data_IF_180788535261
#
_entry.id   IF_180788535261
#
_cell.length_a   1.000
_cell.length_b   1.000
_cell.length_c   1.000
_cell.angle_alpha   90.00
_cell.angle_beta   90.00
_cell.angle_gamma   90.00
#
_symmetry.space_group_name_H-M   'P 1'
#
loop_
_entity.id
_entity.type
_entity.pdbx_description
1 polymer ?
#
# COMPACT_ATOMS: atom_id res chain seq x y z
N UNK A 1 13.53 -45.29 10.40
CA UNK A 1 13.44 -44.07 9.94
C UNK A 1 14.37 -43.28 8.51
N UNK A 2 15.28 -42.94 10.12
CA UNK A 2 16.97 -41.89 9.83
C UNK A 2 17.63 -42.62 8.53
N UNK A 3 17.42 -44.12 8.34
CA UNK A 3 18.24 -44.73 7.19
C UNK A 3 17.82 -43.93 5.72
N UNK A 4 16.62 -43.77 5.91
CA UNK A 4 15.70 -43.27 4.61
C UNK A 4 16.14 -42.22 4.35
N UNK A 5 15.67 -41.58 4.86
CA UNK A 5 15.81 -39.74 5.54
C UNK A 5 17.38 -39.78 4.71
N UNK A 6 18.60 -40.63 5.52
CA UNK A 6 19.99 -39.68 4.61
C UNK A 6 20.08 -40.66 3.76
N UNK A 7 19.35 -41.52 2.85
CA UNK A 7 19.58 -41.67 1.51
C UNK A 7 19.27 -41.20 1.01
N UNK A 8 17.65 -40.53 0.73
CA UNK A 8 17.16 -39.22 0.55
C UNK A 8 18.13 -37.98 0.30
N UNK A 9 18.65 -37.72 1.33
CA UNK A 9 18.99 -36.40 1.51
C UNK A 9 20.57 -36.33 0.43
N UNK A 10 21.50 -37.29 0.18
CA UNK A 10 22.57 -37.69 -0.13
C UNK A 10 22.43 -38.02 -1.47
N UNK A 11 20.67 -38.27 -2.20
CA UNK A 11 20.27 -38.38 -3.63
C UNK A 11 20.13 -36.69 -3.96
N UNK A 12 19.59 -36.04 -3.21
CA UNK A 12 19.30 -34.49 -3.49
C UNK A 12 20.45 -33.80 -3.91
N UNK A 13 21.42 -33.90 -2.70
CA UNK A 13 22.83 -32.93 -2.60
C UNK A 13 23.40 -33.62 -3.85
N UNK A 14 23.32 -35.04 -4.43
CA UNK A 14 24.08 -35.31 -5.66
C UNK A 14 23.26 -35.01 -7.03
N UNK A 15 21.97 -34.22 -6.80
CA UNK A 15 21.36 -34.06 -8.25
C UNK A 15 21.33 -32.73 -8.09
N UNK A 16 21.60 -31.83 -7.03
CA UNK A 16 22.06 -30.66 -7.22
C UNK A 16 23.26 -30.18 -7.74
N UNK A 17 24.68 -30.80 -7.21
CA UNK A 17 25.92 -31.16 -7.64
C UNK A 17 25.82 -31.17 -9.69
N UNK A 18 25.03 -31.83 -9.73
CA UNK A 18 25.02 -32.38 -10.98
C UNK A 18 24.23 -31.67 -12.05
N UNK A 19 23.22 -30.97 -11.24
CA UNK A 19 22.88 -29.32 -12.37
C UNK A 19 23.29 -28.54 -12.08
N UNK A 20 24.24 -27.73 -10.92
CA UNK A 20 25.29 -26.95 -11.14
C UNK A 20 26.12 -26.91 -12.26
N UNK A 21 26.55 -28.24 -12.64
CA UNK A 21 27.43 -28.54 -13.59
C UNK A 21 27.10 -28.39 -14.85
N UNK A 22 26.06 -28.91 -14.74
CA UNK A 22 25.03 -28.96 -16.51
C UNK A 22 24.87 -27.28 -16.69
N UNK A 23 23.95 -26.53 -15.72
CA UNK A 23 24.43 -25.26 -16.15
C UNK A 23 25.49 -24.27 -16.27
N UNK A 24 26.60 -24.35 -15.15
CA UNK A 24 28.18 -23.86 -15.66
C UNK A 24 28.46 -24.67 -16.79
N UNK A 25 28.42 -25.96 -17.41
CA UNK A 25 28.81 -26.24 -18.67
C UNK A 25 28.15 -25.35 -20.30
N UNK A 26 26.29 -24.94 -19.60
CA UNK A 26 25.49 -24.44 -20.65
C UNK A 26 25.52 -22.90 -20.70
N UNK A 27 26.14 -22.42 -19.61
CA UNK A 27 26.04 -21.00 -19.19
C UNK A 27 25.81 -19.65 -20.50
N UNK A 28 26.17 -19.94 -21.07
CA UNK A 28 26.61 -18.72 -22.40
C UNK A 28 25.66 -19.13 -23.14
N UNK A 29 24.80 -20.06 -23.51
CA UNK A 29 23.52 -20.26 -24.24
C UNK A 29 22.52 -19.79 -23.53
N UNK A 30 22.59 -20.01 -22.53
CA UNK A 30 21.57 -20.04 -21.37
C UNK A 30 21.19 -18.55 -20.98
N UNK A 31 22.16 -17.78 -20.87
CA UNK A 31 22.42 -16.57 -20.54
C UNK A 31 22.10 -16.26 -21.60
N UNK A 32 22.39 -15.84 -22.98
CA UNK A 32 22.26 -15.46 -24.29
C UNK A 32 20.58 -15.64 -24.84
N UNK A 33 20.34 -16.75 -24.12
CA UNK A 33 18.37 -16.60 -24.21
C UNK A 33 17.91 -16.37 -23.49
N UNK A 34 18.02 -16.37 -21.94
CA UNK A 34 17.22 -15.21 -20.99
C UNK A 34 17.27 -13.98 -21.52
N UNK A 35 18.92 -13.09 -21.78
CA UNK A 35 18.63 -11.98 -21.85
C UNK A 35 18.03 -11.25 -22.81
N UNK A 36 18.07 -12.15 -24.72
CA UNK A 36 17.19 -11.95 -25.67
C UNK A 36 15.77 -11.23 -25.24
N UNK A 37 15.10 -12.50 -24.68
CA UNK A 37 13.67 -12.40 -23.36
C UNK A 37 13.47 -11.59 -22.81
N UNK A 38 14.63 -10.89 -22.07
CA UNK A 38 14.65 -9.56 -21.18
C UNK A 38 14.91 -8.34 -21.69
N UNK A 39 15.31 -8.58 -22.84
CA UNK A 39 15.56 -7.63 -24.03
C UNK A 39 14.23 -6.92 -24.51
N UNK A 40 12.90 -8.47 -24.65
CA UNK A 40 12.09 -8.20 -25.27
C UNK A 40 10.56 -7.78 -24.54
N UNK A 41 11.14 -7.98 -23.67
CA UNK A 41 10.25 -7.54 -22.28
C UNK A 41 10.56 -6.18 -21.59
N UNK A 42 11.64 -5.96 -21.34
CA UNK A 42 12.17 -4.36 -20.67
C UNK A 42 12.62 -3.91 -21.33
N UNK A 43 13.48 -3.95 -22.67
CA UNK A 43 14.06 -3.24 -23.51
C UNK A 43 13.16 -2.01 -24.51
N UNK A 44 11.37 -2.68 -24.56
CA UNK A 44 10.86 -2.41 -25.50
C UNK A 44 10.74 -1.32 -25.77
N UNK A 45 9.41 -0.69 -25.92
CA UNK A 45 8.76 1.06 -26.01
C UNK A 45 8.85 1.70 -24.81
N UNK A 46 9.27 1.14 -23.48
CA UNK A 46 9.03 1.89 -22.17
C UNK A 46 10.58 1.80 -21.78
N UNK A 47 12.07 1.36 -22.33
CA UNK A 47 12.95 1.22 -22.21
C UNK A 47 12.97 1.21 -20.79
N UNK A 48 12.45 0.33 -19.38
CA UNK A 48 12.56 -0.11 -18.63
C UNK A 48 14.16 -0.53 -18.05
N UNK A 49 14.79 -1.08 -18.58
CA UNK A 49 15.92 -1.47 -18.71
C UNK A 49 16.47 -1.26 -19.62
N UNK A 50 17.76 -0.88 -19.67
CA UNK A 50 18.99 -1.00 -20.46
C UNK A 50 19.68 -2.40 -20.75
N UNK A 51 20.58 -2.89 -22.64
CA UNK A 51 21.02 -4.08 -22.16
C UNK A 51 22.39 -4.48 -21.29
N UNK A 52 22.72 -3.22 -21.07
CA UNK A 52 23.75 -3.66 -19.66
C UNK A 52 23.32 -4.09 -18.42
N UNK A 53 22.37 -3.32 -17.93
CA UNK A 53 21.33 -3.87 -16.94
C UNK A 53 20.90 -5.36 -17.30
N UNK A 54 20.19 -5.76 -18.03
CA UNK A 54 20.01 -7.36 -18.17
C UNK A 54 20.33 -8.40 -18.69
N UNK A 55 21.99 -8.29 -18.74
CA UNK A 55 22.82 -8.94 -18.68
C UNK A 55 23.43 -9.05 -17.52
N UNK A 56 23.52 -7.94 -16.63
CA UNK A 56 24.33 -8.12 -15.57
C UNK A 56 22.85 -8.99 -14.20
N UNK A 57 21.79 -8.64 -14.99
CA UNK A 57 20.86 -9.08 -14.28
C UNK A 57 21.02 -10.90 -14.11
N UNK A 58 21.05 -11.06 -15.36
CA UNK A 58 21.18 -12.49 -15.89
C UNK A 58 22.58 -13.41 -15.56
N UNK A 59 23.56 -12.66 -15.31
CA UNK A 59 24.85 -13.37 -14.38
C UNK A 59 24.61 -13.35 -13.44
N UNK A 60 23.88 -12.53 -12.69
CA UNK A 60 23.73 -12.23 -11.15
C UNK A 60 22.87 -13.08 -10.75
N UNK A 61 21.86 -13.77 -11.44
CA UNK A 61 20.70 -14.42 -11.19
C UNK A 61 21.39 -16.17 -11.52
N UNK A 62 22.24 -16.49 -12.43
CA UNK A 62 22.93 -17.74 -12.75
C UNK A 62 24.26 -18.04 -11.97
N UNK A 63 24.51 -16.72 -11.19
CA UNK A 63 25.89 -16.90 -10.43
C UNK A 63 24.91 -17.68 -8.54
N UNK A 64 23.75 -16.72 -8.74
CA UNK A 64 23.09 -17.30 -7.06
C UNK A 64 22.45 -17.95 -7.32
N UNK A 65 21.81 -19.10 -8.24
CA UNK A 65 21.61 -20.43 -8.68
C UNK A 65 22.46 -21.28 -8.28
N UNK A 66 23.66 -21.09 -8.81
CA UNK A 66 24.98 -21.98 -8.91
C UNK A 66 25.08 -22.11 -7.44
N UNK A 67 25.09 -21.08 -6.98
CA UNK A 67 25.58 -20.87 -5.59
C UNK A 67 24.86 -21.93 -4.48
N UNK A 68 23.30 -21.64 -4.52
CA UNK A 68 21.91 -22.48 -4.10
C UNK A 68 22.37 -24.07 -4.63
N UNK A 69 22.36 -24.51 -5.43
CA UNK A 69 23.04 -25.61 -5.92
C UNK A 69 24.07 -26.56 -5.41
N UNK A 70 25.12 -25.50 -5.43
CA UNK A 70 26.13 -26.21 -4.82
C UNK A 70 26.36 -26.07 -2.91
N UNK A 71 24.73 -25.88 -2.62
CA UNK A 71 24.46 -25.36 -1.15
C UNK A 71 24.87 -26.71 -0.23
N UNK A 72 24.84 -26.70 0.98
CA UNK A 72 25.10 -28.86 1.86
C UNK A 72 23.50 -29.30 1.36
N UNK A 73 22.41 -28.34 1.61
CA UNK A 73 21.22 -28.22 1.28
C UNK A 73 20.50 -27.17 0.25
N UNK A 74 20.12 -27.24 -1.04
CA UNK A 74 19.78 -26.95 -1.91
C UNK A 74 18.15 -26.70 -1.72
N UNK A 75 17.52 -27.39 -1.20
CA UNK A 75 15.68 -27.35 -0.61
C UNK A 75 15.76 -26.72 0.74
N UNK A 76 16.85 -26.18 1.28
CA UNK A 76 16.53 -25.21 2.24
C UNK A 76 15.76 -24.02 2.41
N UNK A 77 14.74 -23.46 2.40
CA UNK A 77 14.27 -22.33 1.67
C UNK A 77 14.43 -21.18 3.22
N UNK A 78 15.44 -21.42 4.43
CA UNK A 78 15.95 -21.06 5.43
C UNK A 78 17.49 -20.49 5.22
N UNK A 79 17.88 -21.15 4.19
CA UNK A 79 19.57 -21.14 4.04
C UNK A 79 19.94 -19.37 3.16
N UNK A 80 21.15 -19.20 3.68
CA UNK A 80 21.22 -17.86 2.89
C UNK A 80 20.96 -17.90 1.66
N UNK A 81 21.67 -19.09 0.93
CA UNK A 81 21.39 -18.80 -0.72
C UNK A 81 20.45 -18.90 -1.10
N UNK A 82 19.21 -19.27 -0.20
CA UNK A 82 17.91 -19.47 -0.82
C UNK A 82 17.48 -17.96 -1.03
N UNK A 83 17.68 -17.13 0.66
CA UNK A 83 17.30 -15.94 0.70
C UNK A 83 17.74 -14.83 0.01
N UNK A 84 19.31 -15.43 -0.35
CA UNK A 84 19.75 -13.93 -1.18
C UNK A 84 19.45 -14.35 -2.80
N UNK A 85 18.83 -15.13 -3.67
CA UNK A 85 17.71 -15.46 -4.78
C UNK A 85 16.32 -14.72 -4.26
N UNK A 86 15.80 -14.91 -2.95
CA UNK A 86 15.27 -14.23 -3.03
C UNK A 86 14.82 -12.37 -2.84
N UNK A 87 15.63 -11.86 -1.86
CA UNK A 87 16.05 -10.76 -2.38
C UNK A 87 16.79 -10.32 -3.12
N UNK A 88 17.00 -10.89 -4.48
CA UNK A 88 17.24 -10.93 -6.19
C UNK A 88 16.33 -10.17 -6.29
N UNK A 89 15.07 -11.27 -6.38
CA UNK A 89 14.21 -11.08 -7.42
C UNK A 89 13.34 -10.47 -6.38
N UNK A 90 13.23 -9.68 -5.66
CA UNK A 90 12.43 -8.88 -4.84
C UNK A 90 12.81 -7.25 -5.25
N UNK A 91 14.19 -6.80 -5.15
CA UNK A 91 15.16 -6.13 -5.54
C UNK A 91 14.86 -5.55 -7.13
N UNK A 92 14.55 -6.99 -8.18
CA UNK A 92 14.07 -7.05 -9.17
C UNK A 92 12.56 -6.28 -9.39
N UNK A 93 11.89 -6.76 -9.08
CA UNK A 93 10.67 -6.73 -8.93
C UNK A 93 9.97 -5.02 -8.63
N UNK A 94 10.53 -4.45 -7.17
CA UNK A 94 10.81 -3.09 -7.08
C UNK A 94 11.62 -2.01 -8.12
N UNK A 95 12.53 -2.80 -8.54
CA UNK A 95 12.82 -1.58 -9.54
C UNK A 95 12.33 -1.41 -11.01
N UNK A 96 11.64 -2.45 -11.33
CA UNK A 96 10.68 -2.61 -12.36
C UNK A 96 9.31 -1.97 -11.97
N UNK A 97 8.84 -1.75 -11.08
CA UNK A 97 7.49 -1.46 -10.46
C UNK A 97 8.00 0.19 -10.42
N UNK A 98 8.86 0.45 -9.64
CA UNK A 98 9.27 2.20 -9.66
C UNK A 98 9.16 2.53 -11.05
N UNK A 99 9.98 1.80 -12.03
CA UNK A 99 10.18 2.31 -13.46
C UNK A 99 8.65 2.49 -14.48
N UNK A 100 7.98 1.94 -13.63
CA UNK A 100 6.55 2.28 -14.07
C UNK A 100 6.22 0.80 -15.14
N UNK A 101 7.84 -0.28 -14.81
CA UNK A 101 6.64 -1.95 -15.32
C UNK A 101 5.95 -2.63 -14.81
N UNK A 102 5.43 -3.88 -15.66
CA UNK A 102 3.99 -4.17 -15.30
C UNK A 102 4.92 -5.81 -14.89
N UNK A 103 4.20 -6.50 -13.61
CA UNK A 103 4.40 -7.49 -12.64
C UNK A 103 4.09 -8.81 -13.44
N UNK A 104 3.49 -8.44 -14.62
CA UNK A 104 3.00 -10.26 -15.55
C UNK A 104 3.97 -9.78 -16.69
N UNK A 105 5.14 -8.96 -16.59
CA UNK A 105 6.06 -8.75 -17.52
C UNK A 105 7.48 -9.56 -16.95
N UNK A 106 7.68 -9.64 -15.44
CA UNK A 106 8.27 -10.34 -14.61
C UNK A 106 7.91 -11.60 -14.03
N UNK A 107 6.38 -11.74 -14.04
CA UNK A 107 6.18 -13.36 -13.94
C UNK A 107 6.67 -14.23 -15.11
N UNK A 108 6.61 -13.56 -16.39
CA UNK A 108 6.40 -14.07 -17.86
C UNK A 108 8.41 -14.39 -18.00
N UNK A 109 9.40 -13.15 -17.76
CA UNK A 109 10.12 -13.66 -17.70
C UNK A 109 11.16 -14.91 -16.71
N UNK A 110 10.64 -15.09 -15.53
CA UNK A 110 10.82 -15.68 -14.30
C UNK A 110 10.52 -17.14 -15.22
N UNK A 111 9.20 -17.45 -15.38
CA UNK A 111 8.82 -18.80 -16.30
C UNK A 111 9.59 -18.75 -17.46
N UNK A 112 9.84 -18.05 -18.24
CA UNK A 112 10.82 -18.28 -19.62
C UNK A 112 12.19 -18.90 -18.86
N UNK A 113 12.74 -18.18 -17.85
CA UNK A 113 14.11 -18.54 -17.46
C UNK A 113 14.40 -20.19 -16.88
N UNK A 114 12.86 -20.84 -16.48
CA UNK A 114 12.52 -21.90 -15.60
C UNK A 114 12.30 -22.85 -17.03
N UNK A 115 11.91 -22.48 -17.56
CA UNK A 115 11.46 -23.27 -19.48
C UNK A 115 13.08 -23.40 -20.03
N UNK A 116 14.08 -22.52 -20.14
CA UNK A 116 15.07 -22.27 -20.50
C UNK A 116 16.04 -23.24 -19.46
N UNK A 117 15.82 -23.15 -18.60
CA UNK A 117 16.94 -24.35 -17.27
C UNK A 117 16.33 -25.53 -17.80
N UNK A 118 14.91 -26.03 -17.69
CA UNK A 118 14.04 -27.33 -17.70
C UNK A 118 14.76 -27.82 -19.14
N UNK A 119 14.92 -26.79 -20.66
CA UNK A 119 15.26 -27.65 -21.81
C UNK A 119 16.91 -28.08 -22.20
N UNK A 120 17.66 -26.67 -21.00
CA UNK A 120 18.84 -27.51 -20.36
C UNK A 120 18.89 -28.86 -20.60
N UNK A 121 18.17 -29.78 -19.73
CA UNK A 121 18.20 -30.96 -19.23
C UNK A 121 18.31 -31.79 -20.01
N UNK A 122 17.70 -31.54 -21.07
CA UNK A 122 17.15 -32.32 -21.94
C UNK A 122 18.50 -32.37 -23.02
N UNK A 123 19.45 -31.73 -23.02
CA UNK A 123 20.88 -31.69 -23.64
C UNK A 123 21.61 -32.88 -23.38
N UNK A 124 21.71 -33.13 -22.20
CA UNK A 124 22.27 -34.26 -21.49
C UNK A 124 22.09 -35.67 -21.61
N UNK A 125 22.94 -36.00 -22.26
CA UNK A 125 22.81 -37.37 -22.45
C UNK A 125 23.40 -38.40 -21.45
N UNK A 126 23.72 -37.87 -20.79
CA UNK A 126 24.60 -38.75 -19.27
C UNK A 126 23.12 -38.54 -17.89
N UNK A 127 22.25 -37.47 -18.33
CA UNK A 127 21.39 -37.55 -16.99
C UNK A 127 20.51 -38.88 -17.22
N UNK A 128 20.17 -39.28 -16.26
CA UNK A 128 19.39 -40.33 -16.01
C UNK A 128 17.77 -40.21 -16.15
N UNK A 129 16.87 -40.76 -16.29
CA UNK A 129 15.27 -40.56 -16.05
C UNK A 129 15.16 -40.01 -14.54
N UNK A 130 15.93 -40.68 -13.83
CA UNK A 130 15.52 -40.49 -12.34
C UNK A 130 16.72 -38.94 -11.88
N UNK A 131 17.32 -38.67 -12.71
CA UNK A 131 18.16 -37.40 -12.22
C UNK A 131 16.89 -36.40 -12.50
N UNK A 132 16.89 -36.36 -13.60
CA UNK A 132 16.21 -35.12 -14.75
C UNK A 132 14.92 -35.12 -13.81
N UNK A 133 13.87 -35.99 -13.55
CA UNK A 133 13.07 -36.35 -12.18
C UNK A 133 13.79 -35.25 -11.24
N UNK A 134 14.60 -35.65 -10.45
CA UNK A 134 14.53 -34.97 -9.27
C UNK A 134 15.18 -33.19 -9.73
N UNK A 135 15.81 -32.74 -10.80
CA UNK A 135 16.10 -31.89 -11.24
C UNK A 135 14.54 -30.71 -11.73
N UNK A 136 13.83 -31.63 -12.39
CA UNK A 136 12.78 -31.04 -12.75
C UNK A 136 11.72 -30.66 -11.49
N UNK A 137 11.34 -31.89 -10.46
CA UNK A 137 11.05 -31.36 -9.04
C UNK A 137 11.34 -29.80 -8.42
N UNK A 138 13.27 -30.21 -8.13
CA UNK A 138 13.38 -28.66 -8.01
C UNK A 138 13.19 -27.75 -8.33
N UNK A 139 13.90 -27.60 -9.70
CA UNK A 139 13.49 -26.16 -10.36
C UNK A 139 11.75 -25.77 -10.56
N UNK A 140 10.90 -26.83 -10.34
CA UNK A 140 9.83 -26.66 -10.27
C UNK A 140 9.15 -25.92 -8.71
N UNK A 141 9.40 -26.48 -8.15
CA UNK A 141 9.43 -25.87 -6.79
C UNK A 141 10.11 -24.68 -5.85
N UNK A 142 11.72 -24.57 -6.62
CA UNK A 142 12.02 -23.25 -6.49
C UNK A 142 11.30 -21.82 -6.92
N UNK A 143 11.18 -21.97 -8.64
CA UNK A 143 11.00 -21.12 -9.22
C UNK A 143 8.98 -20.78 -8.69
N UNK A 144 8.22 -22.18 -7.70
CA UNK A 144 7.01 -21.61 -7.54
C UNK A 144 7.36 -20.43 -6.20
N UNK A 145 8.23 -20.89 -5.58
CA UNK A 145 8.66 -19.69 -4.26
C UNK A 145 8.94 -18.43 -4.66
N UNK A 146 9.61 -18.46 -5.96
CA UNK A 146 10.43 -17.17 -6.38
C UNK A 146 9.17 -16.21 -6.95
N UNK A 147 8.49 -17.14 -7.94
CA UNK A 147 7.20 -16.21 -8.20
C UNK A 147 5.79 -15.83 -7.31
N UNK A 148 6.45 -16.39 -6.26
CA UNK A 148 5.33 -16.24 -4.80
C UNK A 148 5.87 -14.89 -3.93
N UNK A 149 7.19 -14.85 -3.90
CA UNK A 149 7.76 -13.91 -3.13
C UNK A 149 8.33 -12.55 -4.20
N UNK A 150 8.17 -12.83 -5.79
CA UNK A 150 7.76 -11.62 -6.62
C UNK A 150 6.60 -11.14 -6.44
N UNK A 151 5.42 -11.36 -5.96
CA UNK A 151 4.07 -11.53 -5.66
C UNK A 151 4.13 -10.62 -4.56
N UNK A 152 4.50 -11.30 -3.57
CA UNK A 152 4.25 -10.19 -1.91
C UNK A 152 4.95 -9.62 -2.05
N UNK A 153 6.15 -9.13 -2.88
CA UNK A 153 6.53 -7.62 -3.24
C UNK A 153 6.10 -6.82 -3.54
N UNK A 154 5.21 -7.24 -4.74
CA UNK A 154 4.03 -6.47 -5.56
C UNK A 154 3.02 -5.87 -4.84
N UNK A 155 2.33 -6.90 -3.89
CA UNK A 155 1.62 -6.73 -3.31
C UNK A 155 1.91 -5.36 -1.64
N UNK A 156 3.17 -5.64 -1.17
CA UNK A 156 3.60 -4.92 -0.14
C UNK A 156 3.50 -3.73 -0.94
N UNK A 157 4.53 -3.28 -2.34
CA UNK A 157 4.57 -1.96 -2.51
C UNK A 157 3.24 -1.06 -2.93
N UNK A 158 2.36 -2.01 -3.37
CA UNK A 158 1.03 -1.49 -3.37
C UNK A 158 -0.27 -1.00 -2.70
N UNK A 159 0.75 -2.04 -1.36
CA UNK A 159 -0.29 -1.68 -0.22
C UNK A 159 0.03 -0.35 0.66
N UNK A 160 1.43 -0.20 0.25
CA UNK A 160 2.37 0.38 0.47
C UNK A 160 2.06 1.99 -0.38
N UNK A 161 1.76 2.12 -1.03
CA UNK A 161 1.15 3.24 -2.25
C UNK A 161 -0.37 3.38 -2.24
N UNK A 162 -1.41 2.57 -1.89
CA UNK A 162 -2.46 2.70 -1.45
C UNK A 162 -2.82 3.47 0.27
N UNK A 163 -2.14 3.06 0.73
CA UNK A 163 -1.67 3.23 2.38
C UNK A 163 -1.30 4.95 2.14
N UNK A 164 -0.06 5.20 1.69
CA UNK A 164 -0.07 6.85 0.95
C UNK A 164 -0.43 7.58 0.40
N UNK A 165 -1.31 7.14 -0.10
CA UNK A 165 -2.55 8.03 -0.94
C UNK A 165 -3.87 8.24 -0.08
N UNK A 166 -3.95 7.18 0.69
CA UNK A 166 -4.96 7.54 1.38
C UNK A 166 -4.55 8.02 2.85
N UNK A 167 -3.37 8.20 3.00
CA UNK A 167 -2.87 9.17 4.00
C UNK A 167 -2.75 10.46 3.52
N UNK A 168 -2.43 11.13 2.57
CA UNK A 168 -2.47 12.07 1.12
C UNK A 168 -3.87 12.48 1.29
N UNK A 169 -4.76 11.91 1.04
CA UNK A 169 -6.20 11.71 1.79
C UNK A 169 -6.50 12.27 2.89
N UNK A 170 -5.95 11.91 4.17
CA UNK A 170 -6.39 12.18 5.37
C UNK A 170 -6.06 13.57 5.61
N UNK A 171 -4.62 14.22 4.71
CA UNK A 171 -4.08 15.48 5.74
C UNK A 171 -4.98 16.71 4.87
N UNK A 172 -5.89 16.15 3.67
CA UNK A 172 -6.54 17.40 2.97
C UNK A 172 -8.14 17.31 3.88
N UNK A 173 -8.14 16.79 4.85
CA UNK A 173 -9.48 16.88 5.70
C UNK A 173 -9.35 17.86 6.78
N UNK A 174 -10.66 18.83 6.20
CA UNK A 174 -11.36 19.76 7.02
C UNK A 174 -10.29 20.54 7.76
N UNK A 175 -9.89 21.74 7.78
CA UNK A 175 -8.55 22.18 8.50
C UNK A 175 -9.06 22.89 9.76
N UNK A 176 -9.75 21.46 10.80
CA UNK A 176 -9.60 22.14 12.43
C UNK A 176 -8.78 23.36 12.79
N UNK A 177 -9.17 24.30 12.80
CA UNK A 177 -8.61 25.69 13.34
C UNK A 177 -8.67 26.26 14.27
N UNK A 178 -7.92 26.81 15.52
CA UNK A 178 -8.11 27.66 16.96
C UNK A 178 -7.78 29.07 16.00
N UNK A 179 -8.91 29.67 16.39
CA UNK A 179 -9.01 31.36 15.45
C UNK A 179 -9.25 31.93 16.79
N UNK A 180 -9.59 32.02 18.08
CA UNK A 180 -9.10 32.63 19.32
C UNK A 180 -9.11 31.20 20.00
N UNK A 181 -8.40 31.61 21.29
CA UNK A 181 -8.05 31.02 22.67
C UNK A 181 -9.61 29.93 23.40
N UNK A 182 -9.10 29.02 23.00
CA UNK A 182 -10.71 27.92 23.31
C UNK A 182 -11.75 28.08 22.59
N UNK A 183 -11.51 28.58 21.35
CA UNK A 183 -12.43 28.39 20.29
C UNK A 183 -11.98 27.92 19.30
N UNK A 184 -12.85 26.85 18.38
CA UNK A 184 -12.48 26.03 17.25
C UNK A 184 -13.06 26.07 16.27
N UNK A 185 -12.80 26.47 15.47
CA UNK A 185 -13.36 26.18 13.67
C UNK A 185 -13.09 24.98 12.95
N UNK A 186 -14.58 24.17 12.18
CA UNK A 186 -14.27 23.28 11.67
C UNK A 186 -15.36 23.64 10.37
N UNK A 187 -14.50 23.92 9.51
CA UNK A 187 -15.23 24.22 8.12
C UNK A 187 -15.44 22.93 7.31
N UNK A 188 -16.64 22.81 7.23
CA UNK A 188 -17.22 21.82 6.18
C UNK A 188 -17.10 21.90 4.82
N UNK A 189 -16.30 21.02 4.06
CA UNK A 189 -16.10 21.14 2.21
C UNK A 189 -16.43 20.42 1.71
N UNK A 190 -17.32 20.40 0.94
CA UNK A 190 -17.55 19.15 -0.27
C UNK A 190 -18.92 18.51 0.39
N UNK A 191 -18.76 17.14 -0.21
CA UNK A 191 -19.58 15.78 0.77
C UNK A 191 -18.83 15.38 1.66
N UNK A 192 -20.03 15.32 2.88
CA UNK A 192 -19.49 14.35 3.89
C UNK A 192 -19.95 13.10 3.72
N UNK A 193 -18.96 12.45 3.44
CA UNK A 193 -19.03 10.50 3.21
C UNK A 193 -19.08 10.11 4.63
N UNK A 194 -19.25 8.71 5.32
CA UNK A 194 -19.43 8.55 6.53
C UNK A 194 -18.12 8.17 7.19
N UNK A 195 -17.08 7.78 6.05
CA UNK A 195 -15.66 7.01 6.67
C UNK A 195 -14.96 8.61 6.78
N UNK A 196 -14.96 9.39 5.92
CA UNK A 196 -14.41 11.03 6.20
C UNK A 196 -15.33 11.49 7.63
N UNK A 197 -16.46 11.87 7.72
CA UNK A 197 -16.90 12.23 9.18
C UNK A 197 -16.28 11.65 10.15
N UNK A 198 -16.34 10.45 10.40
CA UNK A 198 -16.00 9.47 11.22
C UNK A 198 -14.53 10.03 11.91
N UNK A 199 -13.03 10.05 10.69
CA UNK A 199 -11.91 10.87 11.25
C UNK A 199 -12.76 12.24 11.35
N UNK A 200 -13.10 13.00 11.21
CA UNK A 200 -13.23 14.76 11.34
C UNK A 200 -13.44 14.47 12.48
N UNK A 201 -14.86 13.78 13.36
CA UNK A 201 -15.07 13.69 14.55
C UNK A 201 -14.12 13.27 15.71
N UNK A 202 -13.63 12.14 15.68
CA UNK A 202 -12.49 11.95 16.32
C UNK A 202 -10.84 13.07 16.35
N UNK A 203 -10.81 13.54 15.05
CA UNK A 203 -9.67 14.50 15.57
C UNK A 203 -10.52 16.10 15.82
N UNK A 204 -11.88 15.92 15.92
CA UNK A 204 -12.40 17.53 16.59
C UNK A 204 -12.42 17.27 17.93
N UNK A 205 -12.66 15.97 18.48
CA UNK A 205 -12.71 15.36 20.20
C UNK A 205 -11.68 15.66 20.44
N UNK A 206 -10.65 15.07 20.28
CA UNK A 206 -9.45 15.24 20.49
C UNK A 206 -8.68 16.63 20.77
N UNK A 207 -8.78 17.51 19.87
CA UNK A 207 -8.18 18.80 19.73
C UNK A 207 -9.40 19.45 20.74
N UNK A 208 -10.40 19.11 21.23
CA UNK A 208 -11.61 19.77 22.32
C UNK A 208 -10.43 19.36 23.39
N UNK A 209 -10.29 18.36 23.79
CA UNK A 209 -9.38 17.55 24.75
C UNK A 209 -8.25 18.41 25.12
N UNK A 210 -7.78 18.61 24.07
CA UNK A 210 -6.24 18.97 24.25
C UNK A 210 -6.13 20.78 24.43
N UNK A 211 -6.76 21.14 23.55
CA UNK A 211 -6.88 22.79 23.74
C UNK A 211 -8.23 23.10 24.92
N UNK A 212 -8.95 22.50 25.49
CA UNK A 212 -9.66 22.82 26.22
C UNK A 212 -10.86 23.57 26.04
N UNK A 213 -10.96 23.35 24.44
CA UNK A 213 -12.17 24.37 23.73
C UNK A 213 -13.47 24.66 24.29
N UNK A 214 -13.45 25.61 24.33
CA UNK A 214 -15.49 25.91 25.24
C UNK A 214 -16.61 26.26 24.23
N UNK A 215 -15.71 26.48 23.31
CA UNK A 215 -16.99 26.83 21.97
C UNK A 215 -16.10 26.02 20.18
N UNK A 216 -16.95 25.58 20.05
CA UNK A 216 -16.52 24.80 18.30
C UNK A 216 -17.68 25.71 17.36
N UNK A 217 -17.59 26.53 16.33
CA UNK A 217 -17.93 27.11 15.29
C UNK A 217 -18.10 25.76 14.13
N UNK A 218 -19.17 25.04 13.52
CA UNK A 218 -19.39 24.28 12.92
C UNK A 218 -20.05 24.70 11.28
N UNK A 219 -19.00 24.94 10.32
CA UNK A 219 -19.49 25.67 9.08
C UNK A 219 -19.75 25.10 7.79
N UNK A 220 -21.45 24.91 7.42
CA UNK A 220 -21.98 24.17 6.16
C UNK A 220 -21.75 25.30 5.22
N UNK A 221 -21.20 26.22 5.00
CA UNK A 221 -21.02 27.20 3.97
C UNK A 221 -20.96 26.39 2.53
N UNK A 222 -20.07 25.07 2.94
CA UNK A 222 -19.35 24.72 1.83
C UNK A 222 -19.79 23.16 1.26
N UNK A 223 -20.83 22.86 1.96
CA UNK A 223 -22.07 21.77 1.52
C UNK A 223 -23.01 21.45 1.01
N UNK A 224 -22.49 21.08 -0.38
CA UNK A 224 -23.25 21.27 -1.60
C UNK A 224 -24.86 20.86 -1.35
N UNK A 225 -24.82 20.03 -0.96
CA UNK A 225 -26.40 18.83 -0.64
C UNK A 225 -26.26 18.40 0.58
N UNK A 226 -27.06 17.98 1.44
CA UNK A 226 -27.57 16.78 2.29
C UNK A 226 -28.36 15.71 2.41
N UNK A 227 -28.17 15.08 3.02
CA UNK A 227 -28.78 13.58 2.87
C UNK A 227 -28.70 13.34 4.25
N UNK A 228 -29.55 12.08 4.47
CA UNK A 228 -30.22 11.46 5.95
C UNK A 228 -28.96 10.78 6.19
N UNK A 229 -27.58 10.54 5.57
CA UNK A 229 -26.48 9.78 6.62
C UNK A 229 -25.76 11.15 6.71
N UNK A 230 -25.40 12.20 6.08
CA UNK A 230 -24.38 13.58 6.76
C UNK A 230 -25.31 14.11 7.96
N UNK A 231 -26.40 13.66 7.36
CA UNK A 231 -27.16 14.45 8.38
C UNK A 231 -27.34 14.06 9.87
N UNK A 232 -26.78 12.70 10.12
CA UNK A 232 -27.25 12.14 11.40
C UNK A 232 -26.01 11.79 12.06
N UNK A 233 -24.62 11.66 10.92
CA UNK A 233 -23.12 12.08 11.37
C UNK A 233 -23.38 13.50 12.10
N UNK A 234 -23.36 15.00 11.35
CA UNK A 234 -23.98 16.05 11.96
C UNK A 234 -24.43 16.44 13.37
N UNK A 235 -25.35 15.75 13.36
CA UNK A 235 -26.16 15.42 14.41
C UNK A 235 -25.33 14.76 15.92
N UNK A 236 -24.45 13.41 15.62
CA UNK A 236 -23.79 13.02 16.24
C UNK A 236 -22.40 13.62 16.45
N UNK A 237 -21.92 14.52 15.82
CA UNK A 237 -20.99 15.48 16.17
C UNK A 237 -21.28 16.55 17.15
N UNK A 238 -22.40 17.30 16.90
CA UNK A 238 -22.93 18.41 17.81
C UNK A 238 -23.07 17.53 19.31
N UNK A 239 -23.31 16.56 19.52
CA UNK A 239 -24.13 15.82 20.67
C UNK A 239 -22.47 15.74 21.36
N UNK A 240 -21.41 15.14 20.46
CA UNK A 240 -20.19 14.49 21.08
C UNK A 240 -19.19 15.57 21.72
N UNK A 241 -19.70 16.67 20.99
CA UNK A 241 -18.67 18.40 21.43
C UNK A 241 -19.35 18.86 22.26
N UNK A 242 -20.92 18.62 22.77
CA UNK A 242 -21.74 18.99 23.55
C UNK A 242 -21.22 17.90 24.77
N UNK A 243 -20.94 16.45 25.11
CA UNK A 243 -20.32 15.70 25.40
C UNK A 243 -19.17 16.15 25.93
N UNK A 244 -18.43 16.90 25.47
CA UNK A 244 -17.01 17.28 25.92
C UNK A 244 -17.20 18.39 26.86
N UNK A 245 -18.34 19.11 26.33
CA UNK A 245 -18.19 20.51 28.16
C UNK A 245 -18.11 21.42 27.28
N UNK A 246 -18.63 21.32 25.57
CA UNK A 246 -18.16 22.25 24.38
C UNK A 246 -19.22 22.75 23.77
N UNK A 247 -19.38 24.27 23.66
CA UNK A 247 -20.52 24.88 22.58
C UNK A 247 -20.34 24.80 21.46
N UNK A 248 -21.10 23.69 20.81
CA UNK A 248 -21.17 23.78 19.51
C UNK A 248 -22.26 24.40 18.84
N UNK A 249 -22.35 25.49 17.45
CA UNK A 249 -22.49 26.65 17.06
C UNK A 249 -22.36 26.14 15.57
N UNK A 250 -23.89 25.79 14.73
CA UNK A 250 -23.70 25.45 13.59
C UNK A 250 -23.73 26.96 12.43
N UNK A 251 -23.13 27.05 11.42
CA UNK A 251 -23.12 28.20 10.50
C UNK A 251 -23.17 27.93 9.25
N UNK A 252 -23.42 28.54 8.41
CA UNK A 252 -24.01 28.68 6.85
C UNK A 252 -25.06 28.01 6.49
N UNK A 253 -26.07 27.88 7.34
CA UNK A 253 -27.27 26.55 6.92
C UNK A 253 -28.31 27.22 5.80
N UNK A 254 -27.84 27.18 4.65
CA UNK A 254 -28.70 27.46 3.31
C UNK A 254 -30.51 26.81 3.55
N UNK A 255 -30.98 27.88 3.08
CA UNK A 255 -32.48 27.52 2.32
C UNK A 255 -32.99 25.63 2.44
N UNK A 256 -32.60 25.45 1.55
CA UNK A 256 -32.37 23.82 0.61
C UNK A 256 -31.87 23.17 2.08
N UNK A 257 -30.90 23.33 2.75
CA UNK A 257 -30.15 22.52 3.89
C UNK A 257 -31.10 22.32 4.98
N UNK A 258 -31.82 23.93 5.09
CA UNK A 258 -32.61 23.84 6.94
C UNK A 258 -33.70 23.06 6.28
N UNK A 259 -34.50 23.09 4.88
CA UNK A 259 -35.46 21.98 4.47
C UNK A 259 -35.43 20.75 4.27
N UNK A 260 -34.10 20.42 3.79
CA UNK A 260 -34.10 19.04 4.33
C UNK A 260 -33.81 18.78 6.00
N UNK A 261 -33.06 18.91 6.37
CA UNK A 261 -33.22 18.58 7.97
C UNK A 261 -34.84 18.71 8.79
N UNK A 262 -35.10 19.65 8.11
CA UNK A 262 -36.67 19.33 8.91
C UNK A 262 -37.54 18.59 7.81
N UNK A 263 -37.09 18.04 6.68
CA UNK A 263 -37.63 16.49 6.07
C UNK A 263 -37.17 15.28 6.87
N UNK A 264 -35.99 15.58 7.02
CA UNK A 264 -35.46 14.15 7.96
C UNK A 264 -35.83 14.16 9.42
N UNK A 265 -36.77 15.14 9.95
CA UNK A 265 -37.17 15.19 11.17
C UNK A 265 -35.97 15.04 12.47
N UNK A 266 -35.22 16.37 12.19
CA UNK A 266 -34.67 16.08 12.99
C UNK A 266 -34.23 17.51 13.68
N UNK A 267 -33.93 17.39 14.97
CA UNK A 267 -34.24 18.49 16.02
C UNK A 267 -32.99 19.03 16.66
N UNK A 268 -32.79 20.59 16.04
CA UNK A 268 -31.84 21.78 16.73
C UNK A 268 -32.26 22.14 17.32
N UNK A 269 -33.46 22.17 18.03
CA UNK A 269 -33.97 23.18 19.52
C UNK A 269 -32.63 23.14 20.05
N UNK A 270 -32.09 22.50 20.96
CA UNK A 270 -30.91 22.64 21.54
C UNK A 270 -29.50 22.86 20.77
N UNK A 271 -29.31 23.43 19.29
CA UNK A 271 -28.15 23.70 18.80
C UNK A 271 -28.04 25.10 18.28
N UNK A 272 -27.68 26.12 19.08
CA UNK A 272 -27.17 27.30 18.20
C UNK A 272 -26.36 27.59 16.97
N UNK A 273 -27.57 28.20 16.02
CA UNK A 273 -27.46 28.49 14.57
C UNK A 273 -27.25 29.99 14.26
N UNK A 274 -26.11 30.64 13.18
CA UNK A 274 -25.95 31.13 13.20
C UNK A 274 -25.83 31.53 11.41
N UNK A 275 -26.56 32.88 10.72
CA UNK A 275 -26.25 32.72 9.57
C UNK A 275 -24.80 32.55 8.89
N UNK A 276 -24.39 33.05 9.42
CA UNK A 276 -22.28 33.04 8.86
C UNK A 276 -21.93 32.61 9.85
N UNK A 277 -20.74 32.62 9.27
CA UNK A 277 -18.98 32.64 10.45
C UNK A 277 -18.98 33.55 11.57
N UNK A 278 -18.95 34.48 11.19
CA UNK A 278 -19.07 35.73 11.76
C UNK A 278 -19.51 35.73 12.66
N UNK A 279 -21.54 35.49 12.37
CA UNK A 279 -22.21 35.78 13.96
C UNK A 279 -21.94 34.46 14.47
N UNK A 280 -21.40 33.16 14.13
CA UNK A 280 -20.97 32.59 14.88
C UNK A 280 -19.74 32.63 16.10
N UNK A 281 -18.71 33.23 15.18
CA UNK A 281 -17.89 33.80 16.26
C UNK A 281 -18.51 34.51 17.37
N UNK A 282 -18.80 35.91 16.73
CA UNK A 282 -19.73 36.57 17.92
C UNK A 282 -20.37 35.93 19.30
N UNK A 283 -20.86 34.76 18.83
CA UNK A 283 -21.89 33.93 20.33
C UNK A 283 -20.94 33.12 20.64
N UNK A 284 -19.65 32.38 19.80
CA UNK A 284 -18.76 32.05 20.57
C UNK A 284 -18.39 33.01 21.84
N UNK A 285 -17.53 34.08 21.32
CA UNK A 285 -16.77 34.76 22.34
C UNK A 285 -18.35 35.76 23.30
N UNK A 286 -19.28 36.15 22.56
CA UNK A 286 -20.63 36.17 24.10
C UNK A 286 -20.87 34.87 25.49
N UNK A 287 -20.49 33.78 24.99
CA UNK A 287 -20.24 32.57 26.27
C UNK A 287 -19.32 32.65 26.82
N UNK A 288 -18.24 33.44 26.53
CA UNK A 288 -16.99 32.88 26.75
C UNK A 288 -17.09 34.44 28.08
N UNK A 289 -17.85 35.02 27.31
CA UNK A 289 -18.02 36.86 28.61
C UNK A 289 -16.82 37.45 27.08
N UNK A 290 -16.90 37.75 26.48
CA UNK A 290 -15.90 38.41 25.73
C UNK A 290 -16.89 39.44 24.69
N UNK A 291 -16.30 40.60 24.88
CA UNK A 291 -17.47 41.11 23.72
C UNK A 291 -16.56 41.56 22.99
N UNK A 292 -16.85 41.74 21.33
CA UNK A 292 -16.32 42.10 20.14
C UNK A 292 -17.36 43.20 19.74
N UNK A 293 -16.72 44.47 19.59
CA UNK A 293 -17.31 46.01 19.23
C UNK A 293 -16.41 46.20 18.02
N UNK A 294 -17.10 46.82 16.86
CA UNK A 294 -16.19 47.75 16.14
C UNK A 294 -15.52 48.83 16.59
N UNK A 295 -14.02 48.47 16.52
CA UNK A 295 -13.61 50.04 17.09
C UNK A 295 -14.30 52.12 16.93
N UNK A 296 -14.57 52.21 17.92
CA UNK A 296 -15.60 53.59 17.33
C UNK A 296 -14.45 54.21 16.79
N UNK A 297 -15.03 55.10 15.49
CA UNK A 297 -14.21 55.60 14.10
C UNK A 297 -13.97 57.35 15.05
#
# INVERSE_FOLDING_TARGET
>A
MEGRIMAQQKKSEAAGYKLAELLKLQVGSISGTIEREGLTLFGGSNNLLGSDEINDFCIEFLQLLVALLESRDPHDDASPQFHALEMYFNNLSKQILVRGGRVEDLVRYIQFMQRTLIDALDHDKQCTVGDARAMLLFLSGLFNELILAVFQAYLDEKERTVNAQEAELRETATPITEIWDGVLTLPIIGTLDSNRTMLVMEALLNRIAKEHASAVVIDLTGVKNIDSQVSHHLIQMVRAVQLMGSDAIITGIRPDIARALISLNIDLSNITTRASLSDGLKEAFLRMGIQVSHKAA
#
